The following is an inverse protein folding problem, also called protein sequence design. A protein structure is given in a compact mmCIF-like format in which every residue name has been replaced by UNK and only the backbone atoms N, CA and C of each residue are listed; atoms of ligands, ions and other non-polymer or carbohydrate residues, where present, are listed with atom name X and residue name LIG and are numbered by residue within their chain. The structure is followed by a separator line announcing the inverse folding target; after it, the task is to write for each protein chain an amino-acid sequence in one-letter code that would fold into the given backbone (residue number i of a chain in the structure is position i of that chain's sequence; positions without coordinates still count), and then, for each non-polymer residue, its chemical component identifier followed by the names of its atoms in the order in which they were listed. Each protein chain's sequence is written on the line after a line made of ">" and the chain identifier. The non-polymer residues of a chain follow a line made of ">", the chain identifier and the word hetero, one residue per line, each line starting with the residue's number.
data_IF_292628142580
#
_entry.id   IF_292628142580
#
_cell.length_a   1.000
_cell.length_b   1.000
_cell.length_c   1.000
_cell.angle_alpha   90.00
_cell.angle_beta   90.00
_cell.angle_gamma   90.00
#
_symmetry.space_group_name_H-M   'P 1'
#
loop_
_entity.id
_entity.type
_entity.pdbx_description
1 polymer ?
#
# COMPACT_ATOMS: atom_id res chain seq x y z
N UNK A 1 -42.46 -19.78 6.41
CA UNK A 1 -41.38 -18.10 6.67
C UNK A 1 -42.08 -16.85 5.40
N UNK A 2 -42.20 -16.27 6.27
CA UNK A 2 -43.00 -14.63 5.01
C UNK A 2 -41.66 -14.16 4.54
N UNK A 3 -42.04 -13.95 3.27
CA UNK A 3 -40.48 -13.06 2.62
C UNK A 3 -40.51 -11.56 3.19
N UNK A 4 -39.69 -10.77 3.38
CA UNK A 4 -39.20 -9.29 4.00
C UNK A 4 -39.59 -8.90 2.46
N UNK A 5 -39.65 -9.47 1.56
CA UNK A 5 -39.67 -8.20 0.26
C UNK A 5 -41.55 -7.90 0.17
N UNK A 6 -41.92 -8.87 0.07
CA UNK A 6 -43.70 -9.21 0.10
C UNK A 6 -44.10 -8.40 1.39
N UNK A 7 -43.73 -8.89 2.69
CA UNK A 7 -44.48 -8.59 4.15
C UNK A 7 -43.60 -7.46 4.41
N UNK A 8 -44.56 -6.20 4.72
CA UNK A 8 -43.91 -4.56 5.07
C UNK A 8 -44.01 -5.29 6.60
N UNK A 9 -42.46 -6.02 7.00
CA UNK A 9 -42.31 -5.84 8.27
C UNK A 9 -40.89 -5.74 8.74
N UNK A 10 -40.78 -4.55 9.43
CA UNK A 10 -39.31 -4.18 9.64
C UNK A 10 -38.52 -4.62 10.94
N UNK A 11 -38.87 -5.75 10.88
CA UNK A 11 -38.34 -6.90 11.91
C UNK A 11 -38.17 -8.25 12.02
N UNK A 12 -36.93 -8.28 10.97
CA UNK A 12 -36.36 -9.41 11.41
C UNK A 12 -35.71 -10.03 10.06
N UNK A 13 -34.61 -10.87 9.85
CA UNK A 13 -33.87 -11.18 8.76
C UNK A 13 -34.06 -11.73 7.87
N UNK A 14 -33.82 -10.71 6.28
CA UNK A 14 -34.84 -10.34 5.56
C UNK A 14 -34.49 -11.17 4.23
N UNK A 15 -35.01 -12.49 4.39
CA UNK A 15 -34.99 -13.53 3.18
C UNK A 15 -35.93 -13.46 2.33
N UNK A 16 -35.22 -12.83 0.97
CA UNK A 16 -36.53 -12.49 0.12
C UNK A 16 -37.09 -13.97 -1.15
N UNK A 17 -37.64 -13.77 -1.60
CA UNK A 17 -38.40 -15.13 -1.80
C UNK A 17 -37.86 -14.72 -3.37
N UNK A 18 -37.95 -15.48 -4.35
CA UNK A 18 -37.50 -16.24 -5.65
C UNK A 18 -37.91 -14.60 -6.60
N UNK A 19 -39.20 -13.85 -6.45
CA UNK A 19 -39.53 -13.00 -7.18
C UNK A 19 -39.31 -11.41 -6.45
N UNK A 20 -38.95 -11.59 -5.57
CA UNK A 20 -38.37 -10.06 -5.23
C UNK A 20 -36.80 -10.12 -5.12
N UNK A 21 -36.30 -10.95 -5.18
CA UNK A 21 -34.75 -11.06 -5.53
C UNK A 21 -34.96 -10.86 -7.35
N UNK A 22 -35.45 -11.39 -8.01
CA UNK A 22 -35.43 -10.97 -9.26
C UNK A 22 -36.00 -9.94 -9.78
N UNK A 23 -36.83 -9.21 -9.34
CA UNK A 23 -37.27 -7.60 -9.13
C UNK A 23 -35.86 -7.08 -9.05
N UNK A 24 -35.19 -7.39 -7.63
CA UNK A 24 -34.40 -6.41 -7.10
C UNK A 24 -33.40 -6.34 -8.22
N UNK A 25 -32.96 -7.53 -8.69
CA UNK A 25 -31.92 -8.01 -9.44
C UNK A 25 -32.27 -7.52 -11.38
N UNK A 26 -33.19 -7.21 -11.96
CA UNK A 26 -34.12 -6.31 -12.33
C UNK A 26 -33.61 -4.90 -12.58
N UNK A 27 -33.99 -4.52 -11.24
CA UNK A 27 -34.08 -2.79 -10.84
C UNK A 27 -32.28 -2.65 -11.06
N UNK A 28 -31.30 -3.27 -10.21
CA UNK A 28 -29.93 -3.20 -10.46
C UNK A 28 -29.49 -3.10 -12.17
N UNK A 29 -30.16 -4.27 -13.01
CA UNK A 29 -29.33 -4.17 -13.94
C UNK A 29 -29.56 -3.03 -14.70
N UNK A 30 -31.16 -2.53 -14.64
CA UNK A 30 -31.45 -1.09 -15.36
C UNK A 30 -30.75 -0.29 -15.33
N UNK A 31 -30.61 -0.04 -13.63
CA UNK A 31 -29.59 1.19 -13.01
C UNK A 31 -27.77 1.02 -13.65
N UNK A 32 -27.50 -0.14 -13.75
CA UNK A 32 -25.97 -0.40 -14.93
C UNK A 32 -26.38 0.09 -16.15
N UNK A 33 -26.94 -0.22 -16.85
CA UNK A 33 -27.51 0.49 -18.29
C UNK A 33 -27.44 2.19 -18.16
N UNK A 34 -28.32 2.52 -17.39
CA UNK A 34 -28.82 3.39 -17.26
C UNK A 34 -26.61 4.60 -17.02
N UNK A 35 -26.06 3.71 -16.32
CA UNK A 35 -24.81 3.98 -15.58
C UNK A 35 -23.86 4.52 -17.14
N UNK A 36 -23.82 2.80 -18.08
CA UNK A 36 -23.43 2.71 -19.26
C UNK A 36 -23.66 3.86 -19.82
N UNK A 37 -25.24 4.56 -20.29
CA UNK A 37 -25.22 5.62 -21.11
C UNK A 37 -24.69 6.71 -20.79
N UNK A 38 -24.96 6.87 -19.36
CA UNK A 38 -23.88 8.33 -18.85
C UNK A 38 -22.31 8.33 -19.53
N UNK A 39 -22.02 7.17 -18.92
CA UNK A 39 -20.69 7.30 -19.65
C UNK A 39 -20.23 7.10 -20.79
N UNK A 40 -21.45 6.49 -21.70
CA UNK A 40 -20.99 7.10 -23.39
C UNK A 40 -20.93 8.05 -23.85
N UNK A 41 -22.13 9.21 -22.98
CA UNK A 41 -22.07 10.72 -23.11
C UNK A 41 -21.49 11.36 -22.71
N UNK A 42 -20.73 11.08 -21.56
CA UNK A 42 -19.64 11.64 -21.66
C UNK A 42 -18.09 11.39 -21.99
N UNK A 43 -17.93 10.08 -22.52
CA UNK A 43 -16.84 9.99 -23.46
C UNK A 43 -17.09 10.35 -24.58
N UNK A 44 -18.32 10.54 -25.63
CA UNK A 44 -18.46 11.80 -26.66
C UNK A 44 -18.43 13.33 -26.50
N UNK A 45 -18.93 13.75 -25.44
CA UNK A 45 -18.40 14.82 -24.46
C UNK A 45 -17.11 15.61 -24.57
N UNK A 46 -16.31 14.37 -24.08
CA UNK A 46 -14.70 14.60 -23.89
C UNK A 46 -14.17 14.42 -25.19
N UNK A 47 -14.50 13.49 -26.00
CA UNK A 47 -14.15 13.81 -27.71
C UNK A 47 -14.53 14.76 -27.65
N UNK A 48 -15.76 15.08 -28.39
CA UNK A 48 -15.80 16.70 -28.86
C UNK A 48 -15.23 17.66 -28.44
N UNK A 49 -14.84 17.72 -27.09
CA UNK A 49 -14.32 18.62 -26.36
C UNK A 49 -12.57 18.55 -26.91
N UNK A 50 -12.10 17.42 -27.35
CA UNK A 50 -10.89 17.19 -27.76
C UNK A 50 -10.62 17.77 -29.15
N UNK A 51 -11.48 17.05 -29.93
CA UNK A 51 -11.28 17.50 -31.32
C UNK A 51 -11.93 19.03 -31.51
N UNK A 52 -12.31 20.06 -30.52
CA UNK A 52 -12.68 21.50 -30.01
C UNK A 52 -11.36 21.95 -30.38
N UNK A 53 -10.45 21.49 -29.34
CA UNK A 53 -9.08 22.05 -28.75
C UNK A 53 -7.99 21.42 -30.33
N UNK A 54 -8.09 21.01 -31.74
CA UNK A 54 -7.56 20.32 -32.49
C UNK A 54 -7.74 21.67 -33.16
N UNK A 55 -9.08 22.25 -33.63
CA UNK A 55 -8.88 23.10 -34.44
C UNK A 55 -8.43 24.39 -34.24
N UNK A 56 -8.04 25.41 -32.80
CA UNK A 56 -7.42 25.98 -32.72
C UNK A 56 -5.87 25.95 -32.61
N UNK A 57 -5.25 24.36 -32.73
CA UNK A 57 -3.52 24.73 -33.07
C UNK A 57 -3.32 24.07 -34.01
N UNK A 58 -3.99 23.81 -34.98
CA UNK A 58 -3.63 23.86 -36.64
C UNK A 58 -2.76 24.93 -36.73
N UNK A 59 -1.72 25.45 -36.51
CA UNK A 59 -0.78 26.28 -37.47
C UNK A 59 0.60 25.96 -37.15
N UNK A 60 1.81 25.39 -37.54
CA UNK A 60 2.95 25.65 -37.51
C UNK A 60 3.68 24.84 -36.56
N UNK A 61 3.38 23.13 -36.10
CA UNK A 61 4.24 21.77 -35.57
C UNK A 61 3.71 20.79 -35.52
N UNK A 62 3.37 20.49 -37.41
CA UNK A 62 3.39 19.38 -37.60
C UNK A 62 4.46 18.05 -37.99
N UNK A 63 5.19 18.63 -38.29
CA UNK A 63 6.32 17.68 -38.68
C UNK A 63 6.87 16.96 -37.72
N UNK A 64 7.66 17.86 -36.92
CA UNK A 64 9.04 17.27 -35.94
C UNK A 64 8.07 16.35 -34.58
N UNK A 65 6.70 16.79 -34.07
CA UNK A 65 5.77 16.02 -33.29
C UNK A 65 6.04 14.76 -34.08
N UNK A 66 5.32 14.72 -35.06
CA UNK A 66 5.01 13.63 -35.92
C UNK A 66 5.95 12.09 -35.80
N UNK A 67 7.05 12.88 -36.15
CA UNK A 67 8.25 12.14 -36.53
C UNK A 67 8.78 11.32 -34.82
N UNK A 68 8.59 11.74 -33.92
CA UNK A 68 9.20 11.84 -32.48
C UNK A 68 8.22 10.81 -32.27
N UNK A 69 6.67 11.05 -32.28
CA UNK A 69 5.68 9.53 -31.65
C UNK A 69 5.76 8.33 -32.97
N UNK A 70 5.83 9.06 -33.76
CA UNK A 70 6.39 7.00 -35.04
C UNK A 70 7.33 6.62 -34.68
N UNK A 71 8.45 7.46 -33.96
CA UNK A 71 10.20 6.66 -33.52
C UNK A 71 9.21 6.03 -31.99
N UNK A 72 8.58 7.13 -31.16
CA UNK A 72 8.18 6.11 -30.15
C UNK A 72 7.27 5.24 -30.17
N UNK A 73 6.70 5.01 -31.26
CA UNK A 73 4.84 4.30 -31.78
C UNK A 73 6.63 2.75 -31.67
N UNK A 74 7.00 3.09 -32.80
CA UNK A 74 8.25 1.79 -32.98
C UNK A 74 8.51 1.33 -32.50
N UNK A 75 8.94 2.12 -31.15
CA UNK A 75 9.84 1.52 -29.74
C UNK A 75 9.04 0.80 -28.97
N UNK A 76 8.23 1.34 -28.89
CA UNK A 76 6.85 0.34 -28.18
C UNK A 76 6.39 -0.76 -28.98
N UNK A 77 6.46 -0.68 -30.20
CA UNK A 77 5.93 -2.16 -30.99
C UNK A 77 7.00 -3.25 -30.60
N UNK A 78 8.09 -2.51 -30.82
CA UNK A 78 9.74 -3.55 -31.14
C UNK A 78 9.67 -3.90 -29.45
N UNK A 79 8.88 -3.57 -28.44
CA UNK A 79 9.06 -3.81 -27.39
C UNK A 79 7.71 -4.54 -26.43
N UNK A 80 7.09 -4.58 -27.39
CA UNK A 80 5.75 -5.18 -27.55
C UNK A 80 5.92 -7.11 -28.32
N UNK A 81 6.53 -7.04 -29.50
CA UNK A 81 6.87 -8.09 -29.98
C UNK A 81 7.96 -8.55 -29.38
N UNK A 82 8.87 -8.16 -28.85
CA UNK A 82 9.66 -8.77 -27.94
C UNK A 82 9.23 -9.34 -26.71
N UNK A 83 8.06 -8.87 -26.24
CA UNK A 83 6.94 -9.34 -25.04
C UNK A 83 6.56 -10.81 -25.52
N UNK A 84 5.63 -10.46 -26.73
CA UNK A 84 4.68 -11.48 -27.28
C UNK A 84 5.78 -12.36 -27.54
N UNK A 85 7.04 -12.78 -28.45
CA UNK A 85 7.82 -13.69 -28.45
C UNK A 85 8.10 -14.64 -27.37
N UNK A 86 8.46 -13.57 -26.61
CA UNK A 86 8.65 -14.17 -24.74
C UNK A 86 7.37 -15.32 -24.38
N UNK A 87 6.26 -14.44 -24.03
CA UNK A 87 5.08 -14.87 -24.04
C UNK A 87 4.66 -16.62 -24.88
N UNK A 88 5.13 -16.47 -26.13
CA UNK A 88 5.09 -17.72 -27.09
C UNK A 88 5.98 -18.42 -26.21
N UNK A 89 6.91 -18.18 -25.99
CA UNK A 89 8.01 -19.34 -26.00
C UNK A 89 8.06 -20.00 -24.66
N UNK A 90 6.86 -18.94 -23.65
CA UNK A 90 6.78 -19.50 -22.38
C UNK A 90 5.31 -20.28 -22.62
N UNK A 91 4.27 -20.24 -23.01
CA UNK A 91 3.41 -21.06 -23.56
C UNK A 91 3.68 -22.28 -24.16
N UNK A 92 5.14 -22.09 -25.03
CA UNK A 92 5.30 -23.69 -25.82
C UNK A 92 6.10 -24.50 -24.47
N UNK A 93 6.69 -23.56 -23.83
CA UNK A 93 7.21 -24.48 -22.46
C UNK A 93 6.35 -24.79 -21.80
N UNK A 94 4.98 -24.04 -21.30
CA UNK A 94 4.29 -24.66 -20.41
C UNK A 94 3.24 -25.84 -21.15
N UNK A 95 2.90 -26.01 -22.54
CA UNK A 95 2.45 -26.83 -22.93
C UNK A 95 3.22 -28.06 -23.09
N UNK A 96 4.83 -28.61 -23.24
CA UNK A 96 6.01 -29.33 -23.22
C UNK A 96 5.92 -29.64 -22.07
N UNK A 97 5.86 -29.11 -20.81
CA UNK A 97 5.90 -29.44 -18.98
C UNK A 97 4.39 -29.98 -19.09
N UNK A 98 3.35 -29.28 -20.10
CA UNK A 98 1.78 -30.42 -19.63
C UNK A 98 1.84 -31.36 -20.60
N UNK A 99 2.49 -32.04 -21.65
CA UNK A 99 2.90 -32.99 -22.14
C UNK A 99 3.72 -33.97 -21.46
N UNK A 100 5.03 -33.77 -20.81
CA UNK A 100 5.50 -34.15 -20.34
C UNK A 100 4.68 -34.67 -18.98
N UNK A 101 4.13 -34.04 -18.39
CA UNK A 101 3.20 -34.38 -17.08
C UNK A 101 2.16 -35.75 -17.20
N UNK A 102 1.54 -35.17 -18.82
CA UNK A 102 0.59 -36.05 -19.30
C UNK A 102 0.88 -37.40 -19.55
N UNK A 103 2.25 -37.69 -19.56
CA UNK A 103 2.98 -38.98 -20.12
C UNK A 103 3.64 -39.14 -18.85
N UNK A 104 3.88 -39.08 -18.04
CA UNK A 104 4.32 -39.25 -16.69
C UNK A 104 2.97 -39.91 -16.01
N UNK A 105 1.93 -38.89 -16.20
CA UNK A 105 0.81 -39.47 -15.78
C UNK A 105 0.25 -40.87 -16.72
N UNK A 106 -0.01 -41.08 -17.57
CA UNK A 106 -0.22 -42.39 -18.26
C UNK A 106 0.76 -43.59 -17.95
N UNK A 107 2.27 -43.06 -17.50
CA UNK A 107 3.38 -44.12 -16.88
C UNK A 107 2.47 -44.35 -15.26
N UNK A 108 2.40 -43.67 -14.77
CA UNK A 108 1.53 -43.69 -13.43
C UNK A 108 -0.19 -45.00 -13.78
N UNK A 109 -0.38 -44.39 -14.28
CA UNK A 109 -1.34 -45.44 -14.80
C UNK A 109 -1.57 -46.90 -15.01
N UNK A 110 -0.26 -46.92 -16.62
CA UNK A 110 -0.52 -48.15 -16.60
C UNK A 110 0.99 -48.20 -16.35
N UNK A 111 1.12 -48.77 -15.51
CA UNK A 111 2.61 -49.28 -15.01
C UNK A 111 3.10 -50.43 -15.50
N UNK A 112 4.22 -50.30 -16.48
CA UNK A 112 4.96 -51.35 -17.21
C UNK A 112 4.49 -52.50 -16.73
N UNK A 113 4.56 -53.73 -17.22
CA UNK A 113 4.48 -54.67 -15.88
C UNK A 113 5.86 -55.53 -15.49
N UNK A 114 7.13 -55.06 -16.04
CA UNK A 114 7.75 -55.02 -15.03
C UNK A 114 7.94 -54.58 -13.81
N UNK A 115 7.30 -53.49 -14.00
CA UNK A 115 6.93 -52.76 -12.14
C UNK A 115 6.24 -53.16 -11.15
N UNK A 116 5.42 -54.30 -12.08
CA UNK A 116 4.57 -55.15 -10.82
C UNK A 116 5.92 -56.29 -10.16
N UNK A 117 6.71 -56.46 -10.96
CA UNK A 117 7.94 -57.40 -10.20
C UNK A 117 8.36 -56.33 -9.15
N UNK A 118 8.70 -54.90 -9.41
CA UNK A 118 9.27 -53.90 -8.78
C UNK A 118 8.58 -53.46 -7.61
N UNK A 119 7.38 -53.86 -7.94
CA UNK A 119 6.19 -53.68 -6.61
C UNK A 119 6.59 -54.21 -5.03
N UNK A 120 7.60 -55.30 -5.00
CA UNK A 120 8.40 -55.64 -3.81
C UNK A 120 9.15 -54.94 -2.76
N UNK A 121 9.99 -53.33 -3.26
CA UNK A 121 10.94 -52.95 -2.69
C UNK A 121 9.80 -51.24 -2.71
N UNK A 122 8.98 -51.03 -1.64
CA UNK A 122 8.73 -49.77 -1.66
C UNK A 122 9.34 -49.03 -0.50
N UNK A 123 10.65 -49.94 0.15
CA UNK A 123 11.80 -49.28 0.76
C UNK A 123 12.80 -48.37 -0.45
N UNK A 124 12.61 -48.51 -1.84
CA UNK A 124 13.94 -47.91 -2.64
C UNK A 124 13.14 -46.77 -2.61
N UNK A 125 11.74 -46.73 -3.35
CA UNK A 125 10.72 -45.29 -3.67
C UNK A 125 10.74 -44.40 -2.08
N UNK A 126 11.04 -44.87 -0.72
CA UNK A 126 10.92 -44.08 0.43
C UNK A 126 11.99 -43.67 0.69
N UNK A 127 13.21 -44.15 0.66
CA UNK A 127 14.74 -43.83 0.46
C UNK A 127 15.12 -42.35 -0.32
N UNK A 128 14.21 -42.56 -1.89
CA UNK A 128 14.65 -41.46 -2.73
C UNK A 128 13.14 -40.36 -2.15
N UNK A 129 12.21 -40.62 -1.61
CA UNK A 129 11.23 -39.56 -0.90
C UNK A 129 11.97 -39.20 0.10
N UNK A 130 12.31 -39.51 0.87
CA UNK A 130 13.47 -39.09 2.05
C UNK A 130 14.55 -38.50 1.87
N UNK A 131 15.29 -38.92 0.84
CA UNK A 131 16.21 -37.74 -0.03
C UNK A 131 15.98 -36.54 -0.26
N UNK A 132 15.03 -36.75 -1.08
CA UNK A 132 13.83 -35.46 -1.33
C UNK A 132 13.35 -34.53 -0.62
N UNK A 133 12.64 -35.02 0.82
CA UNK A 133 12.49 -34.03 1.61
C UNK A 133 13.83 -33.82 2.60
N UNK A 134 15.04 -34.34 2.63
CA UNK A 134 16.04 -33.76 2.90
C UNK A 134 16.87 -32.74 2.56
N UNK A 135 16.69 -32.69 0.82
CA UNK A 135 17.29 -31.84 -0.24
C UNK A 135 16.48 -30.66 0.21
N UNK A 136 15.31 -30.58 0.02
CA UNK A 136 13.94 -29.55 0.39
C UNK A 136 14.33 -28.98 1.76
N UNK A 137 14.57 -29.19 2.71
CA UNK A 137 15.02 -28.98 3.93
C UNK A 137 15.99 -28.17 4.04
N UNK A 138 17.20 -28.67 3.26
CA UNK A 138 18.73 -28.43 3.15
C UNK A 138 18.24 -27.17 2.39
N UNK A 139 17.43 -27.26 0.92
CA UNK A 139 17.37 -25.60 0.05
C UNK A 139 16.69 -24.23 1.20
N UNK A 140 15.52 -24.97 1.90
CA UNK A 140 14.85 -24.14 2.90
C UNK A 140 15.59 -23.24 3.91
N UNK A 141 16.58 -24.62 4.54
CA UNK A 141 17.77 -23.45 5.30
C UNK A 141 18.94 -22.55 4.74
N UNK A 142 18.81 -22.99 3.23
CA UNK A 142 19.89 -21.96 2.77
C UNK A 142 18.92 -20.88 2.07
N UNK A 143 18.19 -20.99 1.76
CA UNK A 143 17.52 -19.64 1.55
C UNK A 143 16.96 -18.86 2.91
N UNK A 144 17.49 -19.37 3.99
CA UNK A 144 17.16 -19.10 4.81
C UNK A 144 17.77 -18.31 5.61
N UNK A 145 19.19 -18.93 5.10
CA UNK A 145 20.64 -18.30 5.81
C UNK A 145 20.97 -16.84 4.54
N UNK A 146 20.29 -16.79 3.33
CA UNK A 146 20.93 -16.16 2.66
C UNK A 146 19.87 -15.12 2.82
N UNK A 147 18.78 -14.95 2.93
CA UNK A 147 17.67 -14.16 3.18
C UNK A 147 18.47 -13.69 4.30
N UNK A 148 18.47 -13.63 5.70
CA UNK A 148 19.44 -13.65 7.11
C UNK A 148 20.10 -12.89 6.05
N UNK A 149 21.14 -13.39 5.65
CA UNK A 149 22.53 -12.24 4.85
C UNK A 149 22.08 -11.24 4.31
N UNK A 150 21.24 -11.33 3.17
CA UNK A 150 20.63 -9.84 3.18
C UNK A 150 20.23 -8.83 3.65
N UNK A 151 19.08 -9.25 5.02
CA UNK A 151 18.52 -8.39 5.93
C UNK A 151 19.51 -8.12 6.55
N UNK A 152 20.77 -8.35 7.35
CA UNK A 152 21.90 -8.31 8.05
C UNK A 152 22.54 -7.08 6.95
N UNK A 153 23.58 -7.24 6.03
CA UNK A 153 23.92 -6.53 5.01
C UNK A 153 23.14 -5.25 4.52
N UNK A 154 21.25 -5.04 4.60
CA UNK A 154 20.72 -4.16 4.72
C UNK A 154 21.18 -2.89 6.01
N UNK A 155 20.96 -3.72 7.13
CA UNK A 155 21.02 -3.18 8.37
C UNK A 155 22.67 -2.73 8.65
N UNK A 156 23.02 -3.08 7.86
CA UNK A 156 24.72 -2.81 8.25
C UNK A 156 24.52 -1.34 7.61
N UNK A 157 24.03 -1.70 6.06
CA UNK A 157 24.11 -0.23 5.50
C UNK A 157 23.37 0.82 5.73
N UNK A 158 22.46 0.61 6.18
CA UNK A 158 21.70 1.86 7.15
C UNK A 158 22.30 1.90 8.73
N UNK A 159 23.16 1.51 9.09
CA UNK A 159 23.77 1.76 10.10
C UNK A 159 22.85 1.68 11.08
N UNK A 160 22.30 0.50 11.10
CA UNK A 160 21.35 0.24 12.45
C UNK A 160 21.66 -0.91 13.38
N UNK A 161 22.36 -1.36 12.96
CA UNK A 161 23.40 -2.06 14.30
C UNK A 161 24.53 -1.48 15.22
N UNK A 162 24.06 -1.06 15.87
CA UNK A 162 25.48 0.08 17.12
C UNK A 162 26.23 -0.31 16.78
N UNK A 163 27.39 0.34 16.40
CA UNK A 163 28.60 0.48 16.42
C UNK A 163 29.53 0.97 18.12
N UNK A 164 28.35 1.67 18.75
CA UNK A 164 28.62 2.38 20.09
C UNK A 164 27.63 2.13 20.98
N UNK A 165 28.00 1.52 21.93
CA UNK A 165 27.14 1.48 23.27
C UNK A 165 26.90 2.38 24.10
N UNK A 166 27.00 3.85 23.80
CA UNK A 166 27.42 5.56 24.42
C UNK A 166 26.11 6.20 24.22
N UNK A 167 24.82 5.39 23.84
CA UNK A 167 23.58 6.49 24.15
C UNK A 167 22.38 5.41 24.59
N UNK A 168 21.88 4.83 26.27
CA UNK A 168 20.89 4.77 26.52
C UNK A 168 19.88 5.07 26.17
N UNK A 169 19.84 6.31 26.12
CA UNK A 169 18.12 6.91 25.87
C UNK A 169 18.38 6.85 24.10
N UNK A 170 19.43 7.02 22.94
CA UNK A 170 18.70 7.04 21.99
C UNK A 170 19.81 6.29 21.08
N UNK A 171 18.81 5.28 19.97
CA UNK A 171 19.18 4.39 19.11
C UNK A 171 19.46 5.57 17.48
N UNK A 172 20.52 4.76 16.91
CA UNK A 172 20.48 5.49 15.51
C UNK A 172 20.31 4.39 13.84
N UNK A 173 20.18 5.45 13.28
CA UNK A 173 19.51 4.81 11.94
C UNK A 173 20.04 5.63 10.83
N UNK A 174 21.59 5.22 10.50
CA UNK A 174 22.02 6.09 9.38
C UNK A 174 22.83 7.24 9.86
N UNK A 175 23.69 7.34 11.18
CA UNK A 175 23.50 8.21 11.99
C UNK A 175 22.81 8.90 12.26
N UNK A 176 21.62 9.25 12.46
CA UNK A 176 20.06 9.63 12.91
C UNK A 176 19.87 9.31 14.07
N UNK A 177 19.81 9.88 15.11
CA UNK A 177 19.59 9.81 16.34
C UNK A 177 17.80 9.62 16.43
N UNK A 178 17.03 8.86 17.19
CA UNK A 178 15.54 8.29 17.65
C UNK A 178 15.64 8.01 19.22
N UNK A 179 15.22 9.03 20.00
CA UNK A 179 14.75 8.36 21.43
C UNK A 179 14.40 6.84 21.64
N UNK A 180 14.61 6.34 22.53
CA UNK A 180 14.03 5.10 22.45
C UNK A 180 12.62 5.17 23.61
N UNK A 181 12.63 6.23 24.52
CA UNK A 181 11.11 6.53 25.18
C UNK A 181 9.95 7.38 24.29
N UNK A 182 9.90 6.82 22.99
CA UNK A 182 9.13 7.22 21.71
C UNK A 182 8.49 8.38 21.92
N UNK A 183 9.34 9.60 22.71
CA UNK A 183 9.14 11.00 22.98
C UNK A 183 9.83 12.20 22.15
N UNK A 184 8.85 12.09 20.90
CA UNK A 184 9.80 12.66 19.80
C UNK A 184 9.36 14.27 19.60
N UNK A 185 8.38 14.72 20.50
CA UNK A 185 7.69 15.66 20.51
C UNK A 185 8.27 16.77 21.68
N UNK A 186 8.67 16.37 22.23
CA UNK A 186 8.49 17.24 24.09
C UNK A 186 10.06 18.02 23.71
N UNK A 187 9.20 19.38 24.10
CA UNK A 187 9.94 20.16 24.40
C UNK A 187 10.43 20.78 25.83
N UNK A 188 10.50 19.78 26.79
CA UNK A 188 10.62 19.94 28.01
C UNK A 188 12.09 19.44 28.73
N UNK A 189 12.63 18.36 28.02
CA UNK A 189 13.60 17.98 28.56
C UNK A 189 15.09 18.76 27.58
N UNK A 190 16.17 18.92 28.13
CA UNK A 190 17.51 19.77 27.37
C UNK A 190 17.82 19.04 26.56
N UNK A 191 17.55 18.11 25.49
CA UNK A 191 17.83 17.35 24.63
C UNK A 191 17.18 17.47 23.89
N UNK A 192 16.42 18.15 22.90
CA UNK A 192 15.46 18.28 22.04
C UNK A 192 16.23 18.49 20.76
N UNK A 193 15.72 17.22 20.05
CA UNK A 193 16.23 16.71 18.82
C UNK A 193 15.44 17.74 17.73
N UNK A 194 15.54 18.40 16.74
CA UNK A 194 15.15 19.25 15.24
C UNK A 194 14.68 18.45 14.68
N UNK A 195 13.00 18.80 14.88
CA UNK A 195 12.26 17.72 13.99
C UNK A 195 12.63 16.90 12.51
N UNK A 196 13.34 18.06 11.70
CA UNK A 196 14.31 17.80 10.84
C UNK A 196 15.07 16.00 10.55
N UNK A 197 15.58 15.93 11.99
CA UNK A 197 16.39 14.90 12.07
C UNK A 197 15.63 13.73 11.95
N UNK A 198 15.04 14.01 12.99
CA UNK A 198 13.47 12.78 13.34
C UNK A 198 12.67 12.48 12.15
N UNK A 199 12.19 13.03 11.63
CA UNK A 199 11.85 12.99 10.14
C UNK A 199 12.24 12.53 9.11
N UNK A 200 13.81 12.90 8.88
CA UNK A 200 14.75 12.06 8.06
C UNK A 200 14.73 10.98 8.89
N UNK A 201 14.63 10.57 10.23
CA UNK A 201 15.68 9.09 10.33
C UNK A 201 13.90 7.92 10.52
N UNK A 202 12.19 8.49 10.19
CA UNK A 202 11.39 8.31 10.11
C UNK A 202 11.36 7.66 8.68
N UNK A 203 12.03 8.93 7.96
CA UNK A 203 12.11 8.50 5.82
C UNK A 203 12.85 7.44 5.68
N UNK A 204 14.47 7.09 6.50
CA UNK A 204 14.99 6.26 6.41
C UNK A 204 14.80 4.66 7.16
N UNK A 205 13.71 4.90 7.66
CA UNK A 205 13.18 3.79 8.56
C UNK A 205 12.33 3.15 7.48
N UNK A 206 11.01 4.06 7.22
CA UNK A 206 10.54 3.67 6.00
C UNK A 206 11.16 3.25 4.49
N UNK A 207 12.14 3.70 4.04
CA UNK A 207 12.96 3.30 3.60
C UNK A 207 13.27 1.48 3.22
N UNK A 208 13.78 1.75 4.64
CA UNK A 208 14.08 0.11 4.93
C UNK A 208 12.88 -0.99 4.86
N UNK A 209 12.10 -0.64 5.48
CA UNK A 209 11.00 -1.46 5.81
C UNK A 209 10.34 -1.86 4.24
N UNK A 210 10.50 -0.93 3.63
CA UNK A 210 10.26 -1.00 2.00
C UNK A 210 11.00 -1.71 0.73
N UNK A 211 11.93 -2.16 1.56
CA UNK A 211 12.91 -2.86 0.71
C UNK A 211 12.96 -4.71 1.47
N UNK A 212 12.69 -4.48 2.40
CA UNK A 212 12.88 -5.85 3.02
C UNK A 212 11.90 -6.84 2.73
N UNK A 213 10.32 -6.52 2.33
CA UNK A 213 9.91 -7.36 1.15
C UNK A 213 10.42 -8.31 0.26
N UNK A 214 11.44 -7.35 -0.37
CA UNK A 214 12.04 -8.08 -2.02
C UNK A 214 13.08 -9.31 -1.39
N UNK A 215 13.61 -9.50 0.12
CA UNK A 215 14.41 -10.81 0.72
C UNK A 215 13.52 -11.19 1.38
N UNK A 216 12.61 -10.69 1.68
CA UNK A 216 11.51 -11.81 3.09
C UNK A 216 10.20 -11.57 2.15
N UNK A 217 10.01 -12.70 1.33
CA UNK A 217 8.93 -13.34 1.04
C UNK A 217 8.02 -14.19 1.61
N UNK A 218 6.71 -14.37 1.93
CA UNK A 218 5.82 -13.37 1.44
C UNK A 218 5.32 -12.16 2.26
N UNK A 219 6.03 -11.42 2.80
CA UNK A 219 5.97 -10.09 3.64
C UNK A 219 5.40 -9.08 3.17
N UNK A 220 3.86 -8.88 3.41
CA UNK A 220 3.17 -7.50 3.26
C UNK A 220 2.68 -6.92 4.50
N UNK A 221 3.02 -5.59 4.40
CA UNK A 221 2.71 -4.79 5.73
C UNK A 221 1.35 -4.12 6.06
N UNK A 222 0.98 -4.30 6.95
CA UNK A 222 -0.68 -3.92 7.41
C UNK A 222 -1.07 -2.47 7.16
N UNK A 223 0.08 -1.51 7.08
CA UNK A 223 -0.04 -0.25 7.05
C UNK A 223 0.90 0.25 5.72
N UNK A 224 0.02 0.52 4.37
CA UNK A 224 0.78 0.66 3.27
C UNK A 224 1.69 1.88 3.68
N UNK A 225 3.07 2.31 3.19
CA UNK A 225 3.73 3.18 3.13
C UNK A 225 4.40 3.88 2.06
N UNK A 226 4.14 5.31 1.86
CA UNK A 226 4.70 5.82 1.25
C UNK A 226 6.40 6.62 1.25
N UNK A 227 7.23 6.31 0.59
CA UNK A 227 8.53 6.90 1.34
C UNK A 227 9.26 8.39 0.42
N UNK A 228 9.21 9.31 0.85
CA UNK A 228 9.00 10.65 0.15
C UNK A 228 9.87 11.43 1.39
N UNK A 229 11.14 10.77 1.80
CA UNK A 229 12.28 11.13 2.37
C UNK A 229 11.73 11.77 3.90
N UNK A 230 12.19 12.97 4.43
CA UNK A 230 11.62 13.68 5.49
C UNK A 230 10.12 13.48 5.59
N UNK A 231 9.62 13.82 4.70
CA UNK A 231 8.25 13.89 4.74
C UNK A 231 7.48 12.64 4.04
N UNK A 232 7.82 11.17 4.64
CA UNK A 232 7.37 10.16 4.45
C UNK A 232 6.06 9.51 5.01
N UNK A 233 5.20 9.41 3.93
CA UNK A 233 3.48 9.02 4.96
C UNK A 233 3.08 7.62 4.93
N UNK A 234 2.09 7.29 6.02
CA UNK A 234 1.69 5.53 6.45
C UNK A 234 -0.02 6.12 6.48
N UNK A 235 -0.61 5.21 6.17
CA UNK A 235 -1.89 5.35 6.61
C UNK A 235 -2.78 3.72 6.39
N UNK A 236 -3.62 3.74 6.61
CA UNK A 236 -4.89 2.67 6.60
C UNK A 236 -4.52 2.32 5.08
N UNK A 237 -5.26 0.67 5.59
CA UNK A 237 -5.81 -0.25 4.61
C UNK A 237 -7.28 0.23 3.96
N UNK A 238 -7.68 0.31 5.18
CA UNK A 238 -9.08 0.20 5.64
C UNK A 238 -10.03 1.67 5.15
N UNK A 239 -9.56 2.45 4.04
CA UNK A 239 -9.53 2.94 2.66
C UNK A 239 -9.36 4.91 3.09
N UNK A 240 -8.48 4.81 3.79
CA UNK A 240 -7.42 6.39 3.22
C UNK A 240 -6.50 6.03 3.08
N UNK A 241 -5.81 5.37 2.13
CA UNK A 241 -4.59 5.17 1.45
C UNK A 241 -3.56 5.36 2.04
N UNK A 242 -2.19 5.26 1.90
CA UNK A 242 -0.74 5.27 2.38
C UNK A 242 -0.58 6.63 2.73
N UNK A 243 -1.08 7.88 2.03
CA UNK A 243 -0.85 9.19 2.60
C UNK A 243 -1.48 10.25 3.19
N UNK A 244 -2.11 9.16 3.94
CA UNK A 244 -3.33 10.22 5.23
C UNK A 244 -2.36 11.22 6.33
N UNK A 245 -1.24 10.01 6.72
CA UNK A 245 -0.84 10.26 8.20
C UNK A 245 0.87 10.64 7.81
N UNK A 246 1.24 12.07 8.34
CA UNK A 246 2.95 11.83 8.05
C UNK A 246 3.44 12.15 9.20
N UNK A 247 4.93 11.18 8.95
CA UNK A 247 5.56 11.04 9.77
C UNK A 247 6.93 12.31 10.01
N UNK A 248 6.54 13.23 10.87
CA UNK A 248 6.84 14.67 10.73
C UNK A 248 6.68 15.05 12.09
N UNK A 249 7.58 15.29 13.50
CA UNK A 249 6.96 15.85 14.38
C UNK A 249 6.50 16.97 14.65
N UNK A 250 5.39 17.28 14.37
CA UNK A 250 4.52 18.71 14.48
C UNK A 250 3.42 18.49 15.67
N UNK A 251 3.89 17.53 16.61
CA UNK A 251 2.70 17.45 17.68
C UNK A 251 1.84 16.89 17.13
N UNK A 252 0.84 17.05 16.08
CA UNK A 252 -0.93 16.36 15.68
C UNK A 252 -0.75 14.91 16.39
N UNK A 253 -1.76 14.70 16.18
CA UNK A 253 -2.63 13.23 16.63
C UNK A 253 -2.36 12.52 15.40
N UNK A 254 -2.28 13.14 14.37
CA UNK A 254 -2.15 12.30 13.04
C UNK A 254 -0.14 11.74 13.04
N UNK A 255 0.44 13.04 13.66
CA UNK A 255 1.64 12.08 13.56
C UNK A 255 1.56 10.67 14.74
N UNK A 256 1.41 11.23 15.80
CA UNK A 256 1.26 10.01 16.77
C UNK A 256 0.72 8.73 16.36
N UNK A 257 -0.13 9.14 15.29
CA UNK A 257 -1.40 7.90 14.71
C UNK A 257 -0.07 7.00 13.94
N UNK A 258 0.49 7.87 13.30
CA UNK A 258 1.50 7.92 11.95
C UNK A 258 2.83 6.51 12.95
N UNK A 259 3.52 7.32 13.87
CA UNK A 259 4.56 6.33 14.92
C UNK A 259 3.68 4.90 15.17
N UNK A 260 2.56 4.87 15.58
CA UNK A 260 1.72 3.70 16.07
C UNK A 260 1.55 3.18 15.09
N UNK A 261 1.41 3.13 13.94
CA UNK A 261 0.93 2.00 12.34
C UNK A 261 2.34 2.10 12.04
N UNK A 262 3.38 2.75 12.39
CA UNK A 262 4.77 2.63 11.95
C UNK A 262 5.53 1.07 13.23
N UNK A 263 5.06 1.74 14.11
CA UNK A 263 5.70 0.66 15.12
C UNK A 263 4.59 -0.62 14.89
N UNK A 264 3.52 -0.80 14.12
CA UNK A 264 2.56 -2.34 13.99
C UNK A 264 3.13 -2.34 12.84
N UNK A 265 3.74 -2.53 11.91
CA UNK A 265 4.30 -2.88 10.75
C UNK A 265 5.60 -3.10 11.14
N UNK A 266 6.30 -2.28 12.14
CA UNK A 266 7.50 -2.94 12.54
C UNK A 266 7.51 -4.29 13.67
N UNK A 267 6.35 -4.76 14.41
CA UNK A 267 6.15 -5.53 14.93
C UNK A 267 5.49 -7.01 14.20
N UNK A 268 5.11 -6.03 12.59
CA UNK A 268 4.48 -6.99 12.39
C UNK A 268 5.55 -7.89 11.66
N UNK A 269 6.55 -7.38 10.91
CA UNK A 269 8.06 -7.65 10.45
C UNK A 269 8.67 -9.03 11.36
N UNK A 270 9.00 -8.38 12.83
CA UNK A 270 9.21 -9.15 13.87
C UNK A 270 8.76 -10.49 14.20
N UNK A 271 7.52 -10.47 14.04
CA UNK A 271 6.59 -11.53 14.86
C UNK A 271 6.30 -12.74 13.41
N UNK A 272 6.10 -11.99 11.88
CA UNK A 272 6.92 -12.55 10.93
C UNK A 272 8.46 -12.88 10.65
N UNK A 273 8.82 -12.85 11.16
CA UNK A 273 10.45 -13.50 11.56
C UNK A 273 10.47 -14.72 12.88
N UNK A 274 9.24 -14.55 13.96
CA UNK A 274 9.38 -16.01 14.93
C UNK A 274 9.48 -15.15 15.87
N UNK A 275 9.43 -13.59 15.85
CA UNK A 275 9.99 -12.88 16.92
C UNK A 275 8.21 -12.92 18.11
N UNK A 276 7.99 -13.00 18.95
CA UNK A 276 6.92 -13.26 20.33
C UNK A 276 6.80 -11.95 20.38
N UNK A 277 5.09 -11.85 20.63
CA UNK A 277 4.34 -9.85 20.73
C UNK A 277 5.59 -9.69 22.41
N UNK A 278 5.40 -10.46 23.11
CA UNK A 278 5.69 -9.59 24.57
C UNK A 278 7.25 -9.32 24.23
N UNK A 279 7.93 -9.60 23.61
CA UNK A 279 9.48 -9.49 23.57
C UNK A 279 9.66 -8.26 22.67
N UNK A 280 8.24 -7.47 22.14
CA UNK A 280 8.49 -6.36 21.18
C UNK A 280 8.23 -4.86 22.53
N UNK A 281 9.20 -4.21 22.22
CA UNK A 281 8.65 -2.67 22.81
C UNK A 281 7.87 -2.04 21.96
N UNK A 282 6.57 -0.98 22.62
CA UNK A 282 6.16 0.14 22.08
C UNK A 282 6.80 1.51 21.42
N UNK A 283 7.67 1.39 22.53
CA UNK A 283 8.41 2.92 22.28
C UNK A 283 9.59 2.76 21.13
N UNK A 284 10.13 1.78 21.18
CA UNK A 284 12.36 1.57 21.05
C UNK A 284 11.35 0.47 19.18
N UNK A 285 11.39 1.56 18.28
CA UNK A 285 11.18 0.79 17.23
C UNK A 285 12.50 0.78 16.56
N UNK A 286 13.27 1.04 16.90
CA UNK A 286 14.92 0.63 16.28
C UNK A 286 15.26 -0.48 16.96
N UNK A 287 14.97 -0.60 18.45
CA UNK A 287 15.43 -1.81 19.01
C UNK A 287 14.87 -2.53 19.07
N UNK A 288 13.52 -2.83 18.19
CA UNK A 288 12.97 -3.97 18.05
C UNK A 288 13.40 -4.72 16.71
N UNK A 289 14.04 -3.84 15.99
CA UNK A 289 15.05 -4.54 14.60
C UNK A 289 16.18 -4.42 15.13
N UNK A 290 17.07 -3.91 15.76
CA UNK A 290 18.04 -4.61 16.49
C UNK A 290 18.18 -6.29 16.98
N UNK A 291 16.53 -6.48 17.68
CA UNK A 291 16.31 -7.68 18.11
C UNK A 291 16.23 -8.33 17.18
N UNK A 292 15.69 -8.31 16.59
CA UNK A 292 15.36 -9.02 15.14
C UNK A 292 16.91 -9.41 14.53
N UNK A 293 17.37 -8.47 14.01
CA UNK A 293 19.14 -9.03 13.82
C UNK A 293 19.78 -9.68 14.44
N UNK A 294 19.15 -10.05 16.07
CA UNK A 294 19.99 -10.74 16.63
C UNK A 294 19.03 -12.24 16.60
N UNK A 295 18.11 -12.21 16.37
CA UNK A 295 16.85 -13.55 16.61
C UNK A 295 17.29 -14.70 15.50
N UNK A 296 17.58 -15.69 15.72
CA UNK A 296 17.81 -16.94 15.09
C UNK A 296 16.87 -17.49 14.22
N UNK A 297 15.45 -17.07 14.01
CA UNK A 297 14.21 -17.32 12.89
C UNK A 297 14.83 -16.00 12.13
N UNK A 298 15.13 -15.26 12.01
CA UNK A 298 15.49 -13.75 10.57
C UNK A 298 15.53 -14.65 9.22
N UNK A 299 15.05 -14.16 8.11
CA UNK A 299 14.89 -15.01 6.82
C UNK A 299 14.53 -16.29 6.99
N UNK A 300 13.88 -17.12 7.83
CA UNK A 300 12.42 -18.33 7.84
C UNK A 300 11.28 -17.92 7.56
N UNK A 301 11.17 -17.02 7.75
CA UNK A 301 9.21 -16.15 7.67
C UNK A 301 8.61 -17.17 7.82
N UNK A 302 9.06 -18.01 9.52
CA UNK A 302 8.12 -18.55 9.77
C UNK A 302 7.40 -17.73 11.08
N UNK A 303 6.15 -17.21 10.69
CA UNK A 303 5.59 -16.23 12.14
C UNK A 303 4.85 -16.96 13.02
N UNK A 304 5.00 -16.17 14.25
CA UNK A 304 4.67 -17.16 15.62
C UNK A 304 2.94 -16.41 15.44
N UNK A 305 2.09 -17.44 15.11
CA UNK A 305 0.95 -17.34 14.55
C UNK A 305 0.01 -16.85 16.08
N UNK A 306 0.29 -17.12 17.13
CA UNK A 306 -0.67 -16.83 18.38
C UNK A 306 -0.23 -15.14 18.70
N UNK A 307 1.23 -14.96 18.11
CA UNK A 307 1.49 -13.31 18.19
C UNK A 307 1.05 -12.39 17.20
N UNK A 308 1.06 -12.94 15.81
CA UNK A 308 0.42 -12.53 14.62
C UNK A 308 -1.14 -11.75 15.13
N UNK A 309 -1.80 -13.05 15.64
CA UNK A 309 -2.97 -12.99 15.55
C UNK A 309 -3.81 -12.20 16.89
N UNK A 310 -2.76 -11.90 17.89
CA UNK A 310 -2.53 -11.12 18.97
C UNK A 310 -2.68 -9.26 18.34
N UNK A 311 -1.82 -9.14 17.41
CA UNK A 311 -1.31 -8.23 16.69
C UNK A 311 -2.29 -7.63 16.14
N UNK A 312 -2.87 -8.74 15.33
CA UNK A 312 -4.15 -8.28 14.27
C UNK A 312 -5.40 -7.86 15.31
N UNK A 313 -5.68 -8.18 16.20
CA UNK A 313 -7.01 -7.95 17.42
C UNK A 313 -6.53 -6.32 17.52
N UNK A 314 -5.13 -6.18 17.76
CA UNK A 314 -4.77 -4.61 18.17
C UNK A 314 -5.22 -4.34 17.20
N UNK A 315 -4.66 -3.95 16.06
CA UNK A 315 -4.71 -3.28 15.07
C UNK A 315 -6.15 -3.05 14.52
N UNK A 316 -6.82 -4.15 14.59
CA UNK A 316 -8.51 -4.04 14.50
C UNK A 316 -9.60 -3.17 15.33
N UNK A 317 -8.58 -3.47 16.81
CA UNK A 317 -9.43 -2.57 18.08
C UNK A 317 -9.33 -0.87 18.27
N UNK A 318 -7.78 -0.47 17.09
CA UNK A 318 -7.11 0.64 16.86
C UNK A 318 -7.95 1.40 16.16
N UNK A 319 -8.40 1.00 14.94
CA UNK A 319 -9.35 1.16 13.93
C UNK A 319 -10.56 1.01 14.93
N UNK A 320 -10.93 0.40 15.01
CA UNK A 320 -12.89 0.51 15.23
C UNK A 320 -12.45 1.46 16.59
N UNK A 321 -11.72 1.76 17.16
CA UNK A 321 -11.54 2.67 18.19
C UNK A 321 -11.51 4.41 17.51
N UNK A 322 -11.10 4.67 15.91
CA UNK A 322 -10.51 5.83 15.63
C UNK A 322 -11.82 6.25 14.51
N UNK A 323 -12.90 5.18 14.38
CA UNK A 323 -14.48 5.37 13.70
C UNK A 323 -14.81 6.04 14.48
N UNK A 324 -14.69 7.39 14.57
CA UNK A 324 -15.90 8.93 15.20
C UNK A 324 -16.80 8.53 14.66
N UNK A 325 -18.59 8.59 14.91
CA UNK A 325 -19.66 8.00 14.53
C UNK A 325 -19.06 9.59 12.55
N UNK A 326 -19.21 8.77 11.87
CA UNK A 326 -19.61 9.73 10.50
C UNK A 326 -20.66 10.81 11.20
N UNK A 327 -19.96 12.22 10.97
CA UNK A 327 -20.54 13.52 11.46
C UNK A 327 -21.44 13.61 10.28
N UNK A 328 -23.11 13.47 9.88
CA UNK A 328 -23.98 13.56 9.46
C UNK A 328 -23.36 15.14 8.68
N UNK A 329 -23.14 15.04 8.05
CA UNK A 329 -22.73 16.60 6.63
C UNK A 329 -24.09 17.03 6.68
N UNK A 330 -24.93 16.96 7.15
CA UNK A 330 -26.10 17.71 7.17
C UNK A 330 -26.20 18.70 8.15
N UNK A 331 -25.39 18.69 9.01
CA UNK A 331 -25.70 19.34 10.45
C UNK A 331 -24.49 20.51 10.67
N UNK A 332 -23.66 20.23 9.65
CA UNK A 332 -22.39 21.03 9.55
C UNK A 332 -21.80 22.11 8.51
N UNK A 333 -22.67 22.30 7.53
CA UNK A 333 -23.27 23.43 6.76
C UNK A 333 -24.31 24.53 7.31
N UNK A 334 -23.58 25.23 8.38
CA UNK A 334 -23.85 26.76 8.86
C UNK A 334 -23.22 27.55 7.33
N UNK A 335 -24.18 27.99 6.48
CA UNK A 335 -23.61 28.69 6.07
C UNK A 335 -24.10 30.02 6.53
N UNK A 336 -22.75 30.86 6.34
CA UNK A 336 -22.79 32.39 6.89
C UNK A 336 -23.95 33.24 6.78
N UNK A 337 -24.44 33.88 6.78
CA UNK A 337 -26.11 34.48 6.10
C UNK A 337 -25.77 35.29 5.27
N UNK A 338 -24.52 35.96 4.81
CA UNK A 338 -24.05 36.55 3.94
C UNK A 338 -23.72 35.43 2.57
N UNK A 339 -23.79 33.90 2.75
CA UNK A 339 -23.60 33.01 1.36
C UNK A 339 -24.86 32.12 1.21
N UNK A 340 -25.45 32.67 1.75
CA UNK A 340 -27.00 32.23 1.33
C UNK A 340 -27.74 32.51 -0.16
N UNK A 341 -27.99 31.67 -1.03
CA UNK A 341 -28.67 31.83 -2.46
C UNK A 341 -29.96 32.19 -2.22
N UNK A 342 -30.80 32.79 -1.21
CA UNK A 342 -31.95 32.69 -1.13
C UNK A 342 -32.46 34.60 -0.67
N UNK A 343 -31.34 34.90 -0.40
CA UNK A 343 -31.72 36.74 0.59
C UNK A 343 -31.32 37.38 -0.85
N UNK A 344 -31.86 37.28 -2.12
CA UNK A 344 -32.03 38.32 -2.76
C UNK A 344 -33.33 38.67 -2.97
N UNK A 345 -33.75 39.06 -2.08
CA UNK A 345 -35.16 39.88 -2.50
C UNK A 345 -35.50 40.95 -1.26
N UNK A 346 -34.55 41.42 -0.33
CA UNK A 346 -35.31 42.76 -0.01
C UNK A 346 -33.70 43.54 0.72
N UNK A 347 -34.15 44.65 0.72
CA UNK A 347 -33.04 46.25 1.13
C UNK A 347 -32.86 46.26 -0.61
N UNK A 348 -33.53 46.63 -1.18
CA UNK A 348 -32.86 48.25 -1.76
C UNK A 348 -32.74 49.15 -0.54
N UNK A 349 -31.63 49.80 -0.88
CA UNK A 349 -31.33 51.25 0.05
C UNK A 349 -30.53 51.71 1.26
N UNK A 350 -29.49 51.41 1.20
CA UNK A 350 -28.22 52.00 1.85
C UNK A 350 -26.96 52.18 0.64
N UNK A 351 -26.72 53.40 0.25
CA UNK A 351 -25.38 53.75 -0.33
C UNK A 351 -24.40 53.75 0.61
N UNK A 352 -23.11 52.89 0.19
CA UNK A 352 -21.71 52.81 0.73
C UNK A 352 -20.79 52.19 -0.37
N UNK A 353 -20.34 53.04 -1.04
CA UNK A 353 -19.17 52.89 -2.02
C UNK A 353 -17.71 52.12 -1.67
N UNK A 354 -17.51 51.41 -1.46
CA UNK A 354 -15.94 50.39 -1.70
C UNK A 354 -15.95 49.35 -2.60
N UNK A 355 -15.28 49.32 -3.99
CA UNK A 355 -15.20 48.47 -4.51
C UNK A 355 -14.61 46.88 -4.22
N UNK A 356 -15.56 46.26 -4.36
CA UNK A 356 -14.57 44.51 -4.08
C UNK A 356 -13.96 44.29 -5.35
N UNK A 357 -12.71 43.80 -4.82
CA UNK A 357 -11.72 43.14 -6.15
C UNK A 357 -11.80 42.18 -6.88
N UNK A 358 -12.13 41.55 -7.94
CA UNK A 358 -12.40 40.90 -8.73
C UNK A 358 -11.45 39.55 -8.48
N UNK A 359 -11.59 38.09 -8.92
CA UNK A 359 -11.49 36.85 -8.51
C UNK A 359 -10.75 36.38 -9.50
N UNK A 360 -9.78 37.49 -9.84
CA UNK A 360 -8.63 37.31 -11.33
C UNK A 360 -7.72 37.88 -10.67
N UNK A 361 -7.22 38.59 -9.31
CA UNK A 361 -5.77 38.82 -8.84
C UNK A 361 -5.25 37.73 -7.97
N UNK A 362 -5.60 36.67 -8.13
CA UNK A 362 -4.91 36.06 -7.60
C UNK A 362 -3.75 34.70 -8.46
N UNK A 363 -2.47 35.35 -8.26
CA UNK A 363 -1.64 34.76 -9.18
C UNK A 363 -0.77 35.29 -10.26
N UNK A 364 -0.29 36.36 -9.85
CA UNK A 364 0.88 36.79 -11.14
C UNK A 364 2.14 37.25 -9.91
N UNK A 365 3.10 36.47 -10.06
CA UNK A 365 4.28 36.97 -9.14
C UNK A 365 4.62 38.14 -10.06
N UNK A 366 5.16 39.16 -9.88
CA UNK A 366 5.35 40.38 -10.54
C UNK A 366 6.99 40.13 -10.31
N UNK A 367 7.39 40.09 -11.64
CA UNK A 367 8.77 39.89 -12.01
C UNK A 367 10.08 41.09 -11.71
N UNK A 368 9.38 41.72 -11.37
CA UNK A 368 10.83 43.22 -10.97
C UNK A 368 10.47 43.23 -9.75
N UNK A 369 10.91 42.61 -8.63
CA UNK A 369 11.50 42.66 -7.12
C UNK A 369 12.65 41.72 -7.08
N UNK A 370 13.58 41.86 -7.78
CA UNK A 370 15.03 41.50 -7.05
C UNK A 370 16.21 42.73 -7.69
N UNK A 371 16.52 43.08 -6.84
CA UNK A 371 17.57 44.17 -6.86
C UNK A 371 18.24 43.67 -5.92
N UNK A 372 19.38 42.86 -5.91
CA UNK A 372 20.55 42.71 -4.87
C UNK A 372 21.27 44.03 -4.32
N UNK A 373 21.55 44.57 -2.96
CA UNK A 373 22.23 45.03 -2.69
C UNK A 373 23.83 44.93 -2.84
N UNK A 374 24.59 46.11 -2.68
CA UNK A 374 25.61 46.41 -2.43
C UNK A 374 26.56 46.41 -1.33
#
# INVERSE_FOLDING_TARGET
>A
MQCGGCAKTTEQISMLCANCTAATIQQKRTMIMALWADVAVQREKAAHALESKEFATVNEVGNESESDLQRERERVQALLDKDRIAITKLKHHIAQRQEEIKQAKARLQNPPTTATEMAVDGSEINYVLDGLGRVARWNEQNLAAMRRTKVLQLFQLLQLIPSSTRAVHYKTIAKLPLPTSGQYDNAISSEKLPPEVVSAAFGRLIHLLLMLPKYLHPLVYPHPMIFNGSFSTIGQQSGEGAGCHTLYPDGSIGFTRAVAMLWQNVAYLCINQGMEYNDLSPSDIIGNLIRLSENPGLGSCQAHQASLDKLQQQIAQDEASTMLPLVDMSSSIQILPQYSPNDVSTFATTRSSTSNPSLMDWNVIDSTVYRPKA
#
